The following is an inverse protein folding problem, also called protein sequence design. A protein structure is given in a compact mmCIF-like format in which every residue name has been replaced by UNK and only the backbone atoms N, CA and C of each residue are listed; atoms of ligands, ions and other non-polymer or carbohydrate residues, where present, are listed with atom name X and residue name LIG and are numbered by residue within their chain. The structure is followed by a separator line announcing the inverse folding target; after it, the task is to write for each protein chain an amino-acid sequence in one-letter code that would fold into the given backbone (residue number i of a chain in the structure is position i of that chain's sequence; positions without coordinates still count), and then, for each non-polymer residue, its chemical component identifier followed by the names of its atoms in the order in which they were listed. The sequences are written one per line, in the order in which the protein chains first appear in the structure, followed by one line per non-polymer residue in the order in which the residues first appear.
data_IF_562758103948
#
_entry.id   IF_562758103948
#
_cell.length_a   1.000
_cell.length_b   1.000
_cell.length_c   1.000
_cell.angle_alpha   90.00
_cell.angle_beta   90.00
_cell.angle_gamma   90.00
#
_symmetry.space_group_name_H-M   'P 1'
#
loop_
_entity.id
_entity.type
_entity.pdbx_description
1 polymer ?
#
# COMPACT_ATOMS: atom_id res chain seq x y z
N UNK A 1 45.46 15.68 -62.87
CA UNK A 1 45.04 15.64 -61.53
C UNK A 1 43.61 15.53 -61.53
N UNK A 2 42.72 14.81 -61.58
CA UNK A 2 41.16 15.42 -62.02
C UNK A 2 40.32 15.10 -61.02
N UNK A 3 40.18 17.03 -60.77
CA UNK A 3 39.31 17.55 -59.77
C UNK A 3 37.74 16.92 -58.95
N UNK A 4 37.50 15.79 -59.62
CA UNK A 4 36.19 15.23 -59.96
C UNK A 4 35.77 13.94 -58.50
N UNK A 5 37.66 13.45 -58.59
CA UNK A 5 38.06 12.77 -58.05
C UNK A 5 37.74 12.56 -56.81
N UNK A 6 38.32 14.12 -56.22
CA UNK A 6 38.47 14.85 -54.30
C UNK A 6 37.13 15.07 -53.68
N UNK A 7 35.75 15.66 -54.60
CA UNK A 7 34.71 15.60 -53.84
C UNK A 7 34.10 14.43 -53.80
N UNK A 8 34.06 13.54 -54.16
CA UNK A 8 33.02 12.37 -53.93
C UNK A 8 33.78 11.81 -52.30
N UNK A 9 35.12 11.63 -51.96
CA UNK A 9 35.95 11.04 -51.09
C UNK A 9 35.34 12.27 -49.33
N UNK A 10 34.71 13.55 -49.46
CA UNK A 10 33.93 14.11 -48.61
C UNK A 10 33.13 13.76 -48.16
N UNK A 11 31.93 12.97 -49.16
CA UNK A 11 30.53 12.35 -48.80
C UNK A 11 30.75 11.52 -47.52
N UNK A 12 31.34 10.91 -47.42
CA UNK A 12 31.29 9.48 -46.32
C UNK A 12 31.42 9.80 -44.89
N UNK A 13 31.93 11.17 -44.61
CA UNK A 13 32.07 11.41 -43.05
C UNK A 13 31.00 12.69 -42.18
N UNK A 14 29.94 12.56 -43.11
CA UNK A 14 29.13 13.58 -42.47
C UNK A 14 28.02 12.93 -41.75
N UNK A 15 27.65 11.69 -41.64
CA UNK A 15 26.51 10.82 -41.22
C UNK A 15 26.80 9.89 -39.83
N UNK A 16 27.88 10.14 -39.10
CA UNK A 16 28.20 9.65 -38.00
C UNK A 16 28.02 10.68 -37.03
N UNK A 17 26.83 11.20 -36.34
CA UNK A 17 27.00 12.47 -35.73
C UNK A 17 25.41 12.47 -34.52
N UNK A 18 24.61 11.95 -34.98
CA UNK A 18 23.01 12.02 -34.46
C UNK A 18 23.21 10.80 -33.74
N UNK A 19 23.89 11.19 -32.64
CA UNK A 19 23.82 10.56 -31.16
C UNK A 19 22.40 11.27 -30.51
N UNK A 20 21.39 10.97 -30.45
CA UNK A 20 19.69 11.62 -30.55
C UNK A 20 20.44 11.19 -28.60
N UNK A 21 19.83 12.55 -27.95
CA UNK A 21 20.06 12.72 -26.60
C UNK A 21 19.37 11.69 -26.40
N UNK A 22 19.66 11.17 -25.46
CA UNK A 22 19.38 9.97 -24.41
C UNK A 22 18.16 10.10 -23.55
N UNK A 23 16.68 9.59 -24.44
CA UNK A 23 15.29 9.58 -23.64
C UNK A 23 15.58 9.85 -22.32
N UNK A 24 14.78 11.08 -21.69
CA UNK A 24 14.42 11.49 -20.74
C UNK A 24 14.18 9.90 -20.01
N UNK A 25 14.43 10.04 -18.66
CA UNK A 25 14.31 8.82 -17.32
C UNK A 25 12.65 9.12 -17.53
N UNK A 26 12.18 8.07 -17.36
CA UNK A 26 10.41 7.94 -16.97
C UNK A 26 10.15 8.57 -16.09
N UNK A 27 9.48 9.73 -16.12
CA UNK A 27 8.63 10.13 -14.35
C UNK A 27 7.70 9.20 -13.82
N UNK A 28 7.49 9.29 -12.49
CA UNK A 28 6.40 8.59 -11.77
C UNK A 28 5.64 8.21 -12.32
N UNK A 29 4.73 9.34 -13.08
CA UNK A 29 3.30 9.14 -13.87
C UNK A 29 3.26 7.95 -15.30
N UNK A 30 4.74 7.83 -15.35
CA UNK A 30 4.62 6.94 -16.30
C UNK A 30 4.66 5.63 -16.20
N UNK A 31 3.50 4.94 -16.65
CA UNK A 31 3.00 3.52 -17.12
C UNK A 31 4.16 2.50 -17.39
N UNK A 32 4.29 1.65 -16.76
CA UNK A 32 5.00 0.51 -17.47
C UNK A 32 4.49 -1.22 -17.11
N UNK A 33 4.25 -1.89 -17.60
CA UNK A 33 4.75 -3.34 -17.29
C UNK A 33 5.44 -4.17 -17.22
N UNK A 34 5.45 -5.03 -15.90
CA UNK A 34 6.25 -6.10 -15.70
C UNK A 34 5.95 -6.82 -15.43
N UNK A 35 6.76 -8.45 -15.78
CA UNK A 35 6.01 -9.65 -15.57
C UNK A 35 7.04 -10.29 -14.47
N UNK A 36 5.51 -10.85 -13.43
CA UNK A 36 6.72 -11.45 -12.19
C UNK A 36 5.79 -12.65 -12.29
N UNK A 37 6.92 -13.92 -12.27
CA UNK A 37 6.06 -15.03 -11.65
C UNK A 37 4.85 -15.69 -13.33
N UNK A 38 5.41 -15.06 -14.22
CA UNK A 38 4.02 -15.35 -15.54
C UNK A 38 3.18 -14.30 -15.28
N UNK A 39 3.14 -13.15 -14.73
CA UNK A 39 2.11 -12.42 -14.34
C UNK A 39 2.44 -11.17 -15.01
N UNK A 40 1.29 -10.74 -15.49
CA UNK A 40 2.16 -9.15 -16.44
C UNK A 40 1.36 -7.85 -15.40
N UNK A 41 1.85 -7.15 -14.60
CA UNK A 41 1.48 -5.89 -13.51
C UNK A 41 1.68 -4.91 -14.48
N UNK A 42 0.41 -4.29 -14.66
CA UNK A 42 0.32 -3.05 -15.42
C UNK A 42 0.52 -1.44 -14.01
N UNK A 43 1.68 -0.82 -14.37
CA UNK A 43 1.73 -0.20 -12.98
C UNK A 43 2.28 1.33 -12.91
N UNK A 44 2.55 2.57 -12.33
CA UNK A 44 3.12 3.36 -12.40
C UNK A 44 4.62 3.38 -12.27
N UNK A 45 5.35 4.22 -12.86
CA UNK A 45 7.10 3.65 -12.58
C UNK A 45 7.50 4.03 -11.37
N UNK A 46 6.68 4.71 -10.39
CA UNK A 46 6.63 5.44 -9.20
C UNK A 46 6.63 3.64 -7.85
N UNK A 47 6.14 3.01 -8.77
CA UNK A 47 5.32 1.56 -7.91
C UNK A 47 6.94 0.77 -8.89
N UNK A 48 7.10 -0.04 -7.73
CA UNK A 48 8.48 -0.96 -7.75
C UNK A 48 7.67 -2.63 -8.04
N UNK A 49 8.00 -3.15 -9.18
CA UNK A 49 7.79 -4.42 -9.53
C UNK A 49 8.32 -5.40 -8.17
N UNK A 50 7.40 -6.00 -7.80
CA UNK A 50 7.76 -6.95 -6.91
C UNK A 50 8.48 -8.13 -7.13
N UNK A 51 9.59 -9.02 -6.58
CA UNK A 51 9.89 -10.06 -6.68
C UNK A 51 9.46 -11.52 -7.06
N UNK A 52 8.07 -11.87 -6.10
CA UNK A 52 6.90 -12.47 -6.21
C UNK A 52 5.78 -11.91 -6.10
N UNK A 53 5.20 -12.89 -6.95
CA UNK A 53 3.83 -12.41 -6.96
C UNK A 53 2.61 -13.40 -7.37
N UNK A 54 1.93 -13.96 -5.59
CA UNK A 54 0.86 -14.87 -5.36
C UNK A 54 -0.78 -13.89 -6.29
N UNK A 55 -1.23 -14.18 -7.67
CA UNK A 55 -2.19 -13.99 -7.60
C UNK A 55 -3.93 -14.55 -6.71
N UNK A 56 -4.59 -13.20 -6.53
CA UNK A 56 -5.88 -13.25 -5.35
C UNK A 56 -6.84 -12.46 -6.42
N UNK A 57 -6.54 -11.78 -7.04
CA UNK A 57 -7.82 -10.93 -7.52
C UNK A 57 -9.24 -11.00 -7.12
N UNK A 58 -9.07 -10.26 -5.47
CA UNK A 58 -10.65 -10.45 -4.87
C UNK A 58 -10.86 -9.06 -4.53
N UNK A 59 -11.83 -8.61 -3.84
CA UNK A 59 -12.35 -7.12 -3.05
C UNK A 59 -12.36 -7.39 -1.75
N UNK A 60 -11.54 -6.04 -1.17
CA UNK A 60 -11.06 -6.45 0.23
C UNK A 60 -11.34 -4.56 0.83
N UNK A 61 -11.57 -4.16 2.06
CA UNK A 61 -12.25 -3.42 2.72
C UNK A 61 -10.66 -2.85 3.36
N UNK A 62 -10.46 -1.41 3.44
CA UNK A 62 -9.10 -0.87 3.88
C UNK A 62 -10.16 -0.98 5.70
N UNK A 63 -8.99 -1.70 6.68
CA UNK A 63 -9.55 -1.17 8.20
C UNK A 63 -8.67 0.04 8.47
N UNK A 64 -7.81 0.36 7.96
CA UNK A 64 -7.77 2.01 8.40
C UNK A 64 -6.97 2.75 7.51
N UNK A 65 -7.08 3.81 7.60
CA UNK A 65 -6.16 4.47 6.62
C UNK A 65 -4.48 4.20 6.51
N UNK A 66 -4.22 3.38 5.78
CA UNK A 66 -2.61 2.43 5.45
C UNK A 66 -2.34 3.43 4.60
N UNK A 67 -1.04 3.65 4.38
CA UNK A 67 0.34 3.96 3.88
C UNK A 67 0.12 3.17 2.67
N UNK A 68 -0.19 3.58 1.58
CA UNK A 68 0.28 2.68 0.12
C UNK A 68 1.62 3.03 0.21
N UNK A 69 2.83 2.10 -0.26
CA UNK A 69 3.57 1.99 -0.14
C UNK A 69 4.32 1.64 -1.88
N UNK A 70 5.42 2.33 -2.39
CA UNK A 70 5.86 2.16 -3.78
C UNK A 70 6.69 0.66 -3.81
N UNK A 71 7.07 0.02 -2.76
CA UNK A 71 7.89 -1.20 -2.27
C UNK A 71 6.87 -1.84 -1.53
N UNK A 72 6.78 -3.49 -1.48
CA UNK A 72 6.46 -4.34 -0.76
C UNK A 72 7.56 -4.47 0.63
N UNK A 73 7.26 -3.15 1.23
CA UNK A 73 8.04 -3.09 2.43
C UNK A 73 8.26 -1.63 3.16
N UNK A 74 8.55 -1.33 4.24
CA UNK A 74 8.58 -0.05 5.23
C UNK A 74 9.03 0.95 4.73
N UNK A 75 10.49 0.22 4.11
CA UNK A 75 11.24 1.60 3.02
C UNK A 75 10.81 2.24 1.92
N UNK A 76 10.11 1.16 1.14
CA UNK A 76 9.25 2.26 0.34
C UNK A 76 8.71 3.65 0.40
N UNK A 77 8.94 4.58 -0.71
CA UNK A 77 7.91 5.53 -0.88
C UNK A 77 6.42 5.65 -0.51
N UNK A 78 5.92 6.95 0.33
CA UNK A 78 4.52 6.50 0.50
C UNK A 78 3.93 7.20 -0.85
N UNK A 79 2.96 6.48 -1.42
CA UNK A 79 2.40 6.85 -3.03
C UNK A 79 1.17 7.69 -2.51
N UNK A 80 0.47 6.90 -1.59
CA UNK A 80 -0.73 7.44 -1.22
C UNK A 80 -1.71 7.15 0.05
N UNK A 81 -2.50 7.80 0.96
CA UNK A 81 -3.41 6.18 1.91
C UNK A 81 -4.56 5.82 1.39
N UNK A 82 -4.77 4.47 2.17
CA UNK A 82 -6.23 4.27 1.76
C UNK A 82 -7.13 5.40 2.47
N UNK A 83 -8.41 4.97 2.55
CA UNK A 83 -9.44 5.43 2.84
C UNK A 83 -10.22 4.56 3.47
N UNK A 84 -10.33 4.49 4.77
CA UNK A 84 -11.08 3.65 5.97
C UNK A 84 -12.23 2.90 5.23
N UNK A 85 -12.93 1.84 5.27
CA UNK A 85 -13.95 0.82 4.87
C UNK A 85 -13.82 1.57 3.34
N UNK A 86 -13.27 1.92 2.49
CA UNK A 86 -13.01 1.85 0.98
C UNK A 86 -12.50 0.24 0.29
N UNK A 87 -13.32 0.19 -0.70
CA UNK A 87 -13.37 -1.21 -1.35
C UNK A 87 -12.13 -1.13 -1.85
N UNK A 88 -11.13 -1.92 -2.47
CA UNK A 88 -9.81 -2.53 -3.20
C UNK A 88 -9.87 -3.54 -3.91
N UNK A 89 -9.18 -3.76 -4.96
CA UNK A 89 -8.98 -4.68 -5.38
C UNK A 89 -7.56 -5.39 -5.37
N UNK A 90 -7.32 -6.47 -4.78
CA UNK A 90 -5.91 -7.17 -4.02
C UNK A 90 -6.13 -8.14 -5.30
N UNK A 91 -5.07 -7.78 -6.00
CA UNK A 91 -4.41 -8.12 -7.25
C UNK A 91 -3.59 -9.46 -6.62
N UNK A 92 -2.89 -9.92 -6.13
CA UNK A 92 -2.24 -10.60 -5.52
C UNK A 92 -1.14 -10.34 -4.10
N UNK A 93 -1.24 -11.75 -3.39
CA UNK A 93 -0.36 -11.45 -2.35
C UNK A 93 1.68 -11.50 -3.15
N UNK A 94 2.52 -10.52 -2.38
CA UNK A 94 3.61 -10.71 -2.57
C UNK A 94 4.65 -10.91 -1.47
N UNK A 95 5.75 -10.78 -1.49
CA UNK A 95 7.06 -10.70 -0.47
C UNK A 95 6.58 -10.69 1.17
N UNK A 96 7.30 -11.01 2.12
CA UNK A 96 6.45 -10.81 3.31
C UNK A 96 5.12 -10.41 3.70
N UNK A 97 4.11 -11.12 2.85
CA UNK A 97 2.61 -10.91 2.89
C UNK A 97 2.12 -9.38 2.87
N UNK A 98 2.72 -8.95 2.04
CA UNK A 98 2.33 -7.16 1.48
C UNK A 98 0.82 -7.86 0.36
N UNK A 99 -0.07 -6.82 0.35
CA UNK A 99 -1.04 -7.29 -0.88
C UNK A 99 -0.78 -6.25 -1.73
N UNK A 100 -0.72 -6.57 -2.99
CA UNK A 100 -0.33 -5.58 -4.29
C UNK A 100 -2.06 -5.09 -4.45
N UNK A 101 -2.24 -3.81 -4.77
CA UNK A 101 -3.73 -3.22 -4.37
C UNK A 101 -3.71 -2.63 -5.73
N UNK A 102 -5.16 -2.63 -6.57
CA UNK A 102 -5.80 -1.41 -7.10
C UNK A 102 -6.82 -0.97 -6.66
N UNK A 103 -7.32 0.13 -7.21
CA UNK A 103 -8.86 0.89 -7.62
C UNK A 103 -9.92 -0.62 -7.73
N UNK A 104 -10.51 -0.23 -7.10
CA UNK A 104 -11.65 -0.66 -7.24
C UNK A 104 -12.50 -0.82 -8.84
N UNK A 105 -12.92 -2.09 -9.46
CA UNK A 105 -13.05 -2.15 -10.73
C UNK A 105 -11.47 -1.56 -12.35
N UNK A 106 -10.34 -1.78 -11.35
CA UNK A 106 -9.35 -1.65 -12.17
C UNK A 106 -8.24 -2.57 -11.95
N UNK A 107 -7.28 -2.69 -12.84
CA UNK A 107 -5.70 -3.82 -12.46
C UNK A 107 -4.69 -3.80 -12.27
N UNK A 108 -4.89 -1.93 -12.73
CA UNK A 108 -3.74 -1.12 -12.37
C UNK A 108 -3.04 -1.30 -11.30
N UNK A 109 -1.79 -1.93 -10.99
CA UNK A 109 -1.14 -1.68 -9.63
C UNK A 109 -0.60 -0.29 -9.23
N UNK A 110 -1.38 -0.20 -7.88
CA UNK A 110 -1.52 1.37 -7.02
C UNK A 110 -0.12 1.60 -6.11
N UNK A 111 0.37 0.10 -5.55
CA UNK A 111 1.01 0.02 -4.75
C UNK A 111 0.82 -1.16 -3.88
N UNK A 112 1.35 -0.89 -2.47
CA UNK A 112 1.54 -2.41 -1.41
C UNK A 112 0.85 -2.04 -0.69
N UNK A 113 0.69 -2.56 0.34
CA UNK A 113 0.08 -2.47 1.80
C UNK A 113 0.20 -3.70 2.75
N UNK A 114 0.74 -3.98 4.41
CA UNK A 114 0.54 -4.80 4.61
C UNK A 114 -0.06 -5.57 5.28
N UNK A 115 -0.36 -6.70 5.13
CA UNK A 115 -1.77 -7.74 4.85
C UNK A 115 -2.56 -7.31 5.91
N UNK A 116 -2.53 -6.93 7.33
CA UNK A 116 -3.47 -6.12 8.31
C UNK A 116 -4.06 -4.65 8.03
N UNK A 117 -3.92 -3.99 6.94
CA UNK A 117 -4.30 -3.21 6.39
C UNK A 117 -5.90 -3.35 6.03
N UNK A 118 -6.35 -4.51 5.23
CA UNK A 118 -7.12 -4.83 4.37
C UNK A 118 -7.69 -6.14 4.81
N UNK A 119 -8.88 -6.11 4.44
CA UNK A 119 -9.71 -7.80 4.86
C UNK A 119 -10.81 -7.97 3.63
N UNK A 120 -10.81 -8.74 3.19
CA UNK A 120 -11.85 -9.76 1.91
C UNK A 120 -13.17 -8.82 2.60
N UNK A 121 -13.61 -8.39 1.39
CA UNK A 121 -14.93 -7.09 1.60
C UNK A 121 -16.32 -8.23 2.73
N UNK A 122 -15.89 -9.73 2.17
CA UNK A 122 -17.26 -10.32 3.14
C UNK A 122 -16.84 -10.40 4.58
N UNK A 123 -15.96 -10.30 4.59
CA UNK A 123 -15.21 -10.33 6.43
C UNK A 123 -15.48 -8.32 7.02
N UNK A 124 -15.57 -7.71 6.71
CA UNK A 124 -15.50 -6.34 7.23
C UNK A 124 -16.30 -6.36 8.19
N UNK A 125 -17.47 -6.39 8.53
CA UNK A 125 -18.50 -6.15 9.07
C UNK A 125 -18.29 -7.34 10.46
N UNK A 126 -17.88 -8.16 10.20
CA UNK A 126 -17.18 -9.08 11.11
C UNK A 126 -16.25 -9.15 12.06
N UNK A 127 -15.09 -8.36 11.13
CA UNK A 127 -13.82 -8.37 11.38
C UNK A 127 -13.68 -6.86 12.49
N UNK A 128 -14.98 -5.90 11.92
CA UNK A 128 -14.78 -4.57 12.60
C UNK A 128 -15.91 -5.31 14.69
N UNK A 129 -17.10 -5.93 14.11
CA UNK A 129 -17.79 -6.18 15.08
C UNK A 129 -16.68 -7.06 16.18
N UNK A 130 -15.80 -7.69 16.24
CA UNK A 130 -14.94 -8.53 16.90
C UNK A 130 -13.82 -7.80 17.44
N UNK A 131 -13.00 -6.47 16.52
CA UNK A 131 -12.23 -5.72 17.02
C UNK A 131 -13.11 -4.62 18.52
N UNK A 132 -14.16 -3.95 17.91
CA UNK A 132 -15.15 -3.52 19.42
C UNK A 132 -14.69 -4.70 20.34
N UNK A 133 -15.18 -5.71 20.43
CA UNK A 133 -15.28 -6.31 21.39
C UNK A 133 -14.27 -6.75 22.44
N UNK A 134 -12.84 -6.74 21.52
CA UNK A 134 -11.67 -6.94 21.94
C UNK A 134 -11.61 -5.64 23.02
N UNK A 135 -11.90 -4.33 22.11
CA UNK A 135 -11.48 -2.80 23.36
C UNK A 135 -12.25 -3.24 24.58
N UNK A 136 -11.50 -3.49 25.70
CA UNK A 136 -11.99 -3.42 26.83
C UNK A 136 -13.24 -2.16 27.34
N UNK A 137 -14.21 -3.19 27.64
CA UNK A 137 -15.49 -2.40 28.25
C UNK A 137 -15.27 -1.88 29.25
N UNK A 138 -15.22 -0.48 29.69
CA UNK A 138 -14.71 -0.02 30.50
C UNK A 138 -15.73 -0.72 32.18
N UNK A 139 -14.70 -1.36 33.33
CA UNK A 139 -14.80 -2.26 34.37
C UNK A 139 -15.76 -1.60 34.72
N UNK A 140 -17.02 -1.38 35.22
CA UNK A 140 -17.86 -1.02 36.13
C UNK A 140 -17.17 -0.77 37.43
N UNK A 141 -17.31 0.59 38.32
CA UNK A 141 -16.79 0.34 39.18
C UNK A 141 -17.63 0.07 40.28
N UNK A 142 -17.22 -1.05 41.34
CA UNK A 142 -18.10 -1.28 42.57
C UNK A 142 -18.17 -0.18 43.23
N UNK A 143 -18.85 0.09 43.53
CA UNK A 143 -19.63 1.64 44.93
C UNK A 143 -20.17 0.69 45.68
N UNK A 144 -20.23 0.94 47.23
CA UNK A 144 -20.83 0.79 48.33
C UNK A 144 -20.79 1.86 49.18
N UNK A 145 -22.56 2.19 49.59
CA UNK A 145 -22.85 3.49 50.56
C UNK A 145 -21.93 3.64 51.72
N UNK A 146 -21.51 4.27 52.66
CA UNK A 146 -20.92 4.31 54.00
C UNK A 146 -21.63 5.34 54.88
N UNK A 147 -22.53 5.09 55.66
CA UNK A 147 -23.00 5.88 56.32
C UNK A 147 -23.73 7.16 56.10
N UNK A 148 -24.54 6.46 55.15
CA UNK A 148 -25.80 7.21 54.26
C UNK A 148 -25.54 8.93 53.97
N UNK A 149 -24.32 9.07 53.70
CA UNK A 149 -24.00 10.23 52.67
C UNK A 149 -22.52 10.36 51.99
N UNK A 150 -21.49 9.13 52.49
CA UNK A 150 -20.36 8.50 51.70
C UNK A 150 -20.29 7.64 51.02
N UNK A 151 -19.60 7.33 49.88
CA UNK A 151 -19.47 6.29 48.59
C UNK A 151 -18.46 6.40 48.79
N UNK A 152 -18.10 4.67 48.95
CA UNK A 152 -16.81 3.63 49.18
C UNK A 152 -16.51 3.25 47.76
N UNK A 153 -15.82 3.47 46.50
CA UNK A 153 -15.85 2.85 45.40
C UNK A 153 -14.46 2.16 45.33
N UNK A 154 -14.12 0.77 44.87
CA UNK A 154 -13.35 0.02 44.00
C UNK A 154 -12.51 0.83 43.11
N UNK A 155 -11.28 0.54 43.33
CA UNK A 155 -10.20 0.61 42.07
C UNK A 155 -10.42 -0.62 41.55
N UNK A 156 -10.58 -0.28 40.08
CA UNK A 156 -10.35 -1.74 39.11
C UNK A 156 -9.57 -2.28 39.12
N UNK A 157 -8.35 -1.30 39.06
CA UNK A 157 -6.63 -2.03 38.89
C UNK A 157 -6.16 -2.10 40.28
N UNK A 158 -5.99 -1.44 41.18
CA UNK A 158 -5.41 -1.75 42.65
C UNK A 158 -6.20 -2.51 43.87
N UNK A 159 -6.93 -2.65 43.26
CA UNK A 159 -8.24 -3.44 44.65
C UNK A 159 -8.39 -2.42 46.11
N UNK A 160 -7.98 -1.09 45.84
CA UNK A 160 -8.25 -0.02 46.86
C UNK A 160 -9.49 0.62 46.63
N UNK A 161 -9.89 0.92 48.17
CA UNK A 161 -11.20 1.55 47.98
C UNK A 161 -10.68 2.94 48.48
N UNK A 162 -11.92 3.99 47.53
CA UNK A 162 -11.50 5.07 47.45
C UNK A 162 -13.11 5.59 48.21
N UNK A 163 -13.13 6.49 49.51
CA UNK A 163 -14.33 7.24 49.55
C UNK A 163 -14.16 8.86 49.22
N UNK A 164 -15.29 8.98 48.74
CA UNK A 164 -15.89 10.32 48.12
C UNK A 164 -16.95 10.51 49.11
#
# INVERSE_FOLDING_TARGET
MNMRMVLALLFVFGVSGCKAPPKPAPGDDTIVTSEVNGVTLTHRYAVLAPTEFNPINQNYRALYPASVMSKPDFGGKVIRQLEAGKTYVVLGQVEHFWMALADEGKEELIGYVPMRAVVKSELYDKTLREDRRRRVAPKKQTCVTVDGSGKACKNANSGTWIID
#
